data_IF_534035974578
#
_entry.id   IF_534035974578
#
_cell.length_a   1.000
_cell.length_b   1.000
_cell.length_c   1.000
_cell.angle_alpha   90.00
_cell.angle_beta   90.00
_cell.angle_gamma   90.00
#
_symmetry.space_group_name_H-M   'P 1'
#
loop_
_entity.id
_entity.type
_entity.pdbx_description
1 polymer ?
#
# COMPACT_ATOMS: atom_id res chain seq x y z
N UNK A 1 -16.79 -11.58 62.59
CA UNK A 1 -18.19 -12.86 62.44
C UNK A 1 -18.90 -12.58 61.60
N UNK A 2 -18.45 -14.64 61.06
CA UNK A 2 -17.82 -15.30 60.52
C UNK A 2 -17.38 -15.59 59.36
N UNK A 3 -15.84 -15.78 59.00
CA UNK A 3 -15.49 -17.39 58.94
C UNK A 3 -15.09 -18.16 57.63
N UNK A 4 -14.01 -18.31 57.55
CA UNK A 4 -13.37 -19.19 56.60
C UNK A 4 -13.83 -18.83 55.39
N UNK A 5 -13.30 -19.20 53.89
CA UNK A 5 -12.14 -20.48 53.27
C UNK A 5 -13.12 -20.44 52.11
N UNK A 6 -12.68 -21.31 51.19
CA UNK A 6 -11.18 -22.08 50.73
C UNK A 6 -10.95 -21.51 48.85
N UNK A 7 -10.01 -21.59 48.54
CA UNK A 7 -9.74 -21.61 47.16
C UNK A 7 -10.00 -22.64 46.38
N UNK A 8 -10.83 -23.23 45.42
CA UNK A 8 -10.74 -24.57 44.54
C UNK A 8 -10.47 -23.73 43.28
N UNK A 9 -9.56 -24.19 42.38
CA UNK A 9 -9.03 -24.53 41.16
C UNK A 9 -10.16 -24.71 40.20
N UNK A 10 -11.01 -24.19 39.36
CA UNK A 10 -11.96 -24.49 37.97
C UNK A 10 -11.36 -24.21 37.03
N UNK A 11 -10.32 -25.42 36.25
CA UNK A 11 -9.80 -26.02 35.26
C UNK A 11 -11.00 -25.15 34.13
N UNK A 12 -10.86 -24.95 33.12
CA UNK A 12 -10.94 -24.57 31.21
C UNK A 12 -12.10 -24.24 30.78
N UNK A 13 -11.63 -23.92 29.72
CA UNK A 13 -12.33 -23.15 28.33
C UNK A 13 -12.27 -21.91 28.67
N UNK A 14 -11.20 -21.47 28.05
CA UNK A 14 -10.96 -20.05 27.11
C UNK A 14 -11.91 -20.75 25.88
N UNK A 15 -13.19 -19.98 25.57
CA UNK A 15 -14.19 -19.65 24.71
C UNK A 15 -13.70 -19.38 23.13
N UNK A 16 -13.03 -20.19 22.43
CA UNK A 16 -12.22 -19.65 21.09
C UNK A 16 -13.90 -20.02 20.11
N UNK A 17 -14.16 -18.73 20.25
CA UNK A 17 -15.26 -18.44 19.35
C UNK A 17 -15.17 -18.57 17.65
N UNK A 18 -15.52 -19.58 17.54
CA UNK A 18 -15.44 -20.15 15.57
C UNK A 18 -16.14 -19.21 14.54
N UNK A 19 -15.73 -18.38 13.94
CA UNK A 19 -16.24 -18.28 12.71
C UNK A 19 -16.04 -18.75 11.83
N UNK A 20 -16.38 -19.89 11.33
CA UNK A 20 -16.30 -20.72 10.24
C UNK A 20 -16.07 -20.31 8.85
N UNK A 21 -15.20 -20.74 7.94
CA UNK A 21 -15.14 -20.91 6.73
C UNK A 21 -14.16 -19.78 5.59
N UNK A 22 -13.01 -19.97 6.18
CA UNK A 22 -11.64 -19.26 4.73
C UNK A 22 -11.82 -20.31 3.84
N UNK A 23 -12.37 -19.90 2.54
CA UNK A 23 -12.59 -20.64 1.01
C UNK A 23 -10.94 -20.42 0.69
N UNK A 24 -9.92 -21.64 1.42
CA UNK A 24 -8.75 -21.24 1.09
C UNK A 24 -8.80 -22.01 0.10
N UNK A 25 -8.33 -20.56 -1.39
CA UNK A 25 -7.68 -21.24 -2.54
C UNK A 25 -6.38 -21.70 -2.82
N UNK A 26 -5.52 -22.84 -2.45
CA UNK A 26 -4.61 -23.11 -2.82
C UNK A 26 -3.86 -22.38 -3.90
N UNK A 27 -3.29 -21.86 -4.53
CA UNK A 27 -2.52 -21.16 -5.43
C UNK A 27 -1.01 -21.89 -5.09
N UNK A 28 -0.49 -22.34 -6.05
CA UNK A 28 0.51 -23.13 -5.99
C UNK A 28 1.69 -22.43 -5.30
N UNK A 29 3.02 -22.97 -4.36
CA UNK A 29 4.19 -22.02 -4.00
C UNK A 29 4.84 -21.45 -5.60
N UNK A 30 4.84 -20.07 -5.95
CA UNK A 30 5.56 -20.25 -6.78
C UNK A 30 7.05 -19.74 -5.97
N UNK A 31 8.03 -20.73 -6.60
CA UNK A 31 9.41 -20.97 -6.17
C UNK A 31 9.97 -19.80 -6.31
N UNK A 32 10.60 -19.36 -5.36
CA UNK A 32 11.71 -18.59 -4.72
C UNK A 32 13.29 -18.32 -5.65
N UNK A 33 13.28 -18.34 -7.30
CA UNK A 33 14.63 -18.53 -7.45
C UNK A 33 14.69 -16.57 -7.49
N UNK A 34 16.07 -16.90 -6.22
CA UNK A 34 17.46 -16.07 -6.83
C UNK A 34 17.96 -15.79 -7.71
N UNK A 35 17.66 -14.39 -8.23
CA UNK A 35 18.19 -13.86 -9.48
C UNK A 35 18.75 -12.69 -8.81
N UNK A 36 20.01 -13.08 -8.98
CA UNK A 36 20.93 -11.68 -8.05
C UNK A 36 22.05 -11.10 -9.35
N UNK A 37 21.15 -9.65 -10.01
CA UNK A 37 22.10 -9.03 -10.69
C UNK A 37 20.86 -7.49 -11.11
N UNK A 38 21.51 -6.34 -10.16
CA UNK A 38 21.11 -5.49 -10.60
C UNK A 38 21.04 -4.25 -9.47
N UNK A 39 21.80 -4.10 -9.33
CA UNK A 39 22.30 -2.68 -8.35
C UNK A 39 22.56 -1.69 -9.29
N UNK A 40 21.68 -0.83 -10.11
CA UNK A 40 21.33 0.06 -10.93
C UNK A 40 21.33 0.91 -10.15
N UNK A 41 23.09 1.39 -9.66
CA UNK A 41 23.36 2.81 -9.09
C UNK A 41 23.65 3.54 -10.81
N UNK A 42 23.40 4.23 -10.64
CA UNK A 42 23.14 5.46 -12.11
C UNK A 42 21.92 5.12 -13.09
N UNK A 43 20.44 5.90 -12.26
CA UNK A 43 20.42 7.39 -12.59
C UNK A 43 19.96 8.20 -11.81
N UNK A 44 20.20 9.13 -11.33
CA UNK A 44 19.60 10.14 -10.83
C UNK A 44 18.95 11.09 -11.78
N UNK A 45 18.14 10.50 -13.04
CA UNK A 45 17.61 10.96 -13.82
C UNK A 45 17.04 12.25 -13.55
N UNK A 46 17.45 13.21 -12.99
CA UNK A 46 17.47 14.56 -13.55
C UNK A 46 17.00 14.30 -15.05
N UNK A 47 15.77 13.97 -15.06
CA UNK A 47 14.76 14.49 -16.21
C UNK A 47 13.29 14.63 -16.18
N UNK A 48 14.05 16.50 -15.65
CA UNK A 48 12.51 17.45 -15.56
C UNK A 48 11.12 16.88 -15.36
N UNK A 49 10.86 16.51 -14.39
CA UNK A 49 9.81 16.52 -13.43
C UNK A 49 9.84 17.60 -13.00
N UNK A 50 8.95 18.78 -13.82
CA UNK A 50 8.43 20.11 -13.18
C UNK A 50 8.30 19.63 -12.02
N UNK A 51 8.92 19.88 -10.47
CA UNK A 51 8.25 19.96 -9.06
C UNK A 51 7.55 19.36 -8.94
N UNK A 52 7.74 17.92 -8.62
CA UNK A 52 6.50 17.19 -7.32
C UNK A 52 7.37 17.50 -6.36
N UNK A 53 6.63 18.58 -5.81
CA UNK A 53 7.00 19.26 -4.55
C UNK A 53 5.88 18.89 -3.08
N UNK A 54 6.01 18.59 -1.78
CA UNK A 54 5.47 18.38 -0.60
C UNK A 54 5.13 19.83 -0.13
N UNK A 55 5.83 20.87 -0.20
CA UNK A 55 5.88 22.31 0.12
C UNK A 55 4.49 22.83 0.37
N UNK A 56 3.77 23.00 1.09
CA UNK A 56 2.62 23.72 1.36
C UNK A 56 1.53 22.45 1.41
N UNK A 57 1.68 20.91 1.21
CA UNK A 57 0.83 20.09 1.05
C UNK A 57 1.17 19.40 2.44
N UNK A 58 -0.45 18.81 2.79
CA UNK A 58 -0.73 18.15 4.08
C UNK A 58 0.35 17.01 4.00
N UNK A 59 0.11 16.37 5.40
CA UNK A 59 1.11 14.93 6.07
C UNK A 59 0.24 14.50 5.35
N UNK A 60 0.88 12.91 4.36
CA UNK A 60 0.08 11.88 3.79
C UNK A 60 -0.80 12.52 2.62
N UNK A 61 -0.78 13.80 1.50
CA UNK A 61 -1.55 14.02 0.88
C UNK A 61 -0.80 13.62 -0.38
N UNK A 62 -1.43 13.31 -1.79
CA UNK A 62 -1.05 12.40 -2.62
C UNK A 62 -1.31 13.42 -3.79
N UNK A 63 -0.06 13.23 -4.56
CA UNK A 63 0.07 14.01 -5.79
C UNK A 63 0.09 13.16 -6.44
N UNK A 64 -0.22 13.57 -8.17
CA UNK A 64 0.30 13.01 -9.33
C UNK A 64 1.37 13.43 -10.51
N UNK A 65 2.16 12.62 -10.67
CA UNK A 65 3.13 13.06 -11.40
C UNK A 65 2.21 13.77 -12.94
N UNK A 66 2.92 14.81 -13.04
CA UNK A 66 2.48 15.32 -14.68
C UNK A 66 2.95 15.10 -15.75
N UNK A 67 3.48 14.66 -15.99
CA UNK A 67 4.36 13.73 -16.90
C UNK A 67 3.85 12.31 -16.83
N UNK A 68 3.73 11.53 -15.88
CA UNK A 68 4.12 10.23 -16.29
C UNK A 68 2.25 9.44 -15.20
N UNK A 69 1.10 9.59 -15.95
CA UNK A 69 0.21 8.84 -15.28
C UNK A 69 0.03 8.16 -14.82
N UNK A 70 1.11 7.07 -14.93
CA UNK A 70 1.08 5.42 -14.12
C UNK A 70 1.78 6.03 -12.15
N UNK A 71 2.17 7.09 -12.54
CA UNK A 71 3.28 7.68 -11.31
C UNK A 71 2.49 8.45 -10.61
N UNK A 72 2.55 8.41 -9.08
CA UNK A 72 1.57 9.26 -8.11
C UNK A 72 3.10 9.71 -7.01
N UNK A 73 2.71 10.47 -6.21
CA UNK A 73 3.30 10.36 -4.94
C UNK A 73 2.88 10.35 -3.47
N UNK A 74 3.29 10.21 -2.77
CA UNK A 74 2.92 10.54 -1.05
C UNK A 74 3.60 11.68 -0.51
N UNK A 75 3.50 12.59 0.34
CA UNK A 75 4.06 13.32 1.14
C UNK A 75 4.15 12.46 2.25
N UNK A 76 5.72 12.28 2.84
CA UNK A 76 5.95 12.21 3.99
C UNK A 76 7.06 12.51 4.75
N UNK A 77 6.81 13.27 5.69
CA UNK A 77 7.93 14.29 6.77
C UNK A 77 7.90 15.34 5.73
N UNK A 78 6.85 15.89 5.03
CA UNK A 78 7.54 16.93 3.84
C UNK A 78 8.09 16.13 2.96
N UNK A 79 8.38 15.22 2.82
CA UNK A 79 9.23 14.51 1.39
C UNK A 79 8.12 13.72 0.14
N UNK A 80 8.40 13.95 -1.01
CA UNK A 80 7.74 12.97 -2.15
C UNK A 80 8.13 11.63 -2.09
N UNK A 81 7.45 10.79 -1.61
CA UNK A 81 7.64 9.42 -2.03
C UNK A 81 7.46 9.20 -3.07
N UNK A 82 7.70 8.05 -4.06
CA UNK A 82 7.14 7.80 -5.44
C UNK A 82 6.18 6.63 -5.41
N UNK A 83 5.52 6.85 -6.00
CA UNK A 83 4.67 5.01 -6.07
C UNK A 83 4.28 4.93 -7.42
N UNK A 84 3.69 3.44 -7.73
CA UNK A 84 3.65 2.94 -9.15
C UNK A 84 2.44 2.42 -9.34
N UNK A 85 1.41 2.74 -10.38
CA UNK A 85 0.09 2.25 -10.46
C UNK A 85 0.84 0.61 -11.54
N UNK A 86 -0.34 -0.65 -11.00
CA UNK A 86 -0.26 -1.45 -11.44
C UNK A 86 -0.51 -1.24 -13.74
N UNK A 87 0.11 -1.64 -14.39
CA UNK A 87 -0.30 -1.97 -15.93
C UNK A 87 -1.58 -2.06 -15.51
N UNK A 88 -2.80 -2.02 -16.77
CA UNK A 88 -3.05 -0.82 -17.24
C UNK A 88 -3.54 0.09 -16.87
N UNK A 89 -3.03 0.74 -15.30
CA UNK A 89 -3.85 1.24 -14.57
C UNK A 89 -3.20 2.94 -14.29
N UNK A 90 -3.74 3.62 -14.03
CA UNK A 90 -3.39 5.55 -14.31
C UNK A 90 -3.91 5.69 -12.30
N UNK A 91 -2.85 6.63 -11.94
CA UNK A 91 -3.47 7.44 -10.84
C UNK A 91 -4.81 8.17 -10.76
N UNK A 92 -5.69 7.89 -10.35
CA UNK A 92 -6.87 8.57 -10.10
C UNK A 92 -6.98 9.70 -8.76
N UNK A 93 -6.76 11.19 -9.13
CA UNK A 93 -6.91 11.35 -7.78
C UNK A 93 -8.49 11.85 -7.22
N UNK A 94 -9.45 11.68 -7.89
CA UNK A 94 -10.40 11.47 -7.59
C UNK A 94 -10.88 10.36 -6.43
N UNK A 95 -10.12 8.97 -6.70
CA UNK A 95 -10.43 7.85 -5.33
C UNK A 95 -9.05 7.71 -4.93
N UNK A 96 -8.22 8.58 -4.97
CA UNK A 96 -6.84 8.38 -4.27
C UNK A 96 -6.11 7.18 -4.43
N UNK A 97 -6.87 6.70 -5.62
CA UNK A 97 -5.76 5.53 -5.91
C UNK A 97 -6.05 4.80 -7.39
N UNK A 98 -6.08 4.03 -7.74
CA UNK A 98 -5.11 3.46 -8.70
C UNK A 98 -6.20 3.20 -9.67
N UNK A 99 -6.59 3.30 -11.15
CA UNK A 99 -8.07 3.17 -11.75
C UNK A 99 -7.32 2.73 -13.47
N UNK A 100 -8.77 2.71 -14.09
CA UNK A 100 -8.35 2.55 -15.95
C UNK A 100 -8.01 4.10 -16.32
N UNK A 101 -7.44 4.04 -17.63
CA UNK A 101 -7.42 5.32 -17.98
C UNK A 101 -8.88 5.50 -18.33
N UNK A 102 -9.59 4.84 -18.62
CA UNK A 102 -11.32 5.08 -19.10
C UNK A 102 -11.65 6.28 -18.25
N UNK A 103 -11.43 5.95 -16.86
CA UNK A 103 -11.93 6.64 -15.73
C UNK A 103 -11.24 8.09 -15.11
N UNK A 104 -9.82 7.98 -15.66
CA UNK A 104 -9.20 9.60 -15.92
C UNK A 104 -8.93 10.12 -17.21
N UNK A 105 -9.92 10.70 -17.49
CA UNK A 105 -9.54 11.52 -18.36
C UNK A 105 -8.88 12.48 -18.75
N UNK A 106 -7.98 13.00 -17.44
CA UNK A 106 -6.81 13.74 -17.73
C UNK A 106 -5.46 13.08 -18.13
N UNK A 107 -5.71 11.42 -18.55
CA UNK A 107 -4.42 10.84 -18.73
C UNK A 107 -5.11 10.01 -19.79
N UNK A 108 -6.05 10.51 -20.74
CA UNK A 108 -6.69 9.53 -21.89
C UNK A 108 -6.01 10.40 -23.17
N UNK A 109 -5.24 11.48 -23.43
CA UNK A 109 -4.72 12.01 -24.33
C UNK A 109 -2.45 11.87 -23.74
N UNK A 110 -2.54 10.26 -24.07
CA UNK A 110 -1.14 9.86 -24.39
C UNK A 110 -0.96 9.37 -25.83
#
# INVERSE_FOLDING_TARGET
MMLTGFVALSLVAVVVESCGGIKTTTSPPLTTESSTRGIDTTKTTTSSSQGISCKGQAEGAYLRDPNNCQLFYRCVYGQPVKFNCAPPTVYNPVIMNCDYKTNVPECNNA
#
